data_IF_133192313384
#
_entry.id   IF_133192313384
#
_cell.length_a   1.000
_cell.length_b   1.000
_cell.length_c   1.000
_cell.angle_alpha   90.00
_cell.angle_beta   90.00
_cell.angle_gamma   90.00
#
_symmetry.space_group_name_H-M   'P 1'
#
loop_
_entity.id
_entity.type
_entity.pdbx_description
1 polymer ?
#
# COMPACT_ATOMS: atom_id res chain seq x y z
N UNK A 1 53.82 4.01 14.22
CA UNK A 1 52.91 4.88 14.34
C UNK A 1 52.19 5.53 13.63
N UNK A 2 51.29 4.90 12.64
CA UNK A 2 50.40 5.31 10.95
C UNK A 2 48.52 5.78 11.72
N UNK A 3 48.46 6.15 12.01
CA UNK A 3 46.91 6.72 12.56
C UNK A 3 46.15 6.23 11.16
N UNK A 4 45.09 5.38 11.26
CA UNK A 4 44.16 5.27 10.21
C UNK A 4 43.09 5.45 10.05
N UNK A 5 43.25 7.04 9.53
CA UNK A 5 42.08 8.01 9.67
C UNK A 5 40.44 7.32 8.92
N UNK A 6 39.96 6.86 10.34
CA UNK A 6 38.51 6.39 9.61
C UNK A 6 38.09 7.64 8.58
N UNK A 7 38.03 7.69 6.97
CA UNK A 7 37.14 7.88 6.10
C UNK A 7 35.48 7.90 6.89
N UNK A 8 35.04 8.73 7.60
CA UNK A 8 33.31 9.19 7.83
C UNK A 8 32.91 9.85 6.45
N UNK A 9 32.57 8.59 5.82
CA UNK A 9 32.06 8.56 4.32
C UNK A 9 30.91 9.79 4.70
N UNK A 10 31.32 10.81 3.66
CA UNK A 10 29.99 12.08 3.26
C UNK A 10 28.91 11.05 3.06
N UNK A 11 27.76 11.19 4.07
CA UNK A 11 26.78 10.44 3.75
C UNK A 11 25.61 11.15 2.37
N UNK A 12 25.45 10.75 1.36
CA UNK A 12 25.15 11.45 0.31
C UNK A 12 23.74 11.81 0.96
N UNK A 13 23.01 13.47 0.47
CA UNK A 13 21.79 13.59 0.90
C UNK A 13 21.24 12.63 -0.04
N UNK A 14 19.76 12.53 0.92
CA UNK A 14 18.65 11.61 0.32
C UNK A 14 19.15 10.28 -0.24
N UNK A 15 19.87 9.29 0.71
CA UNK A 15 20.28 8.47 0.72
C UNK A 15 19.52 7.42 1.36
N UNK A 16 18.82 7.82 2.58
CA UNK A 16 17.46 6.85 3.46
C UNK A 16 16.45 7.10 2.46
N UNK A 17 16.37 8.10 1.39
CA UNK A 17 14.97 7.93 0.77
C UNK A 17 15.22 6.97 -0.60
N UNK A 18 16.62 7.22 -1.35
CA UNK A 18 16.62 6.33 -2.23
C UNK A 18 16.72 4.51 -1.79
N UNK A 19 17.19 4.51 -0.87
CA UNK A 19 16.78 2.91 0.20
C UNK A 19 16.01 2.55 -0.07
N UNK A 20 14.89 3.70 0.72
CA UNK A 20 13.61 2.91 0.27
C UNK A 20 12.88 2.71 -0.87
N UNK A 21 13.85 3.85 -1.39
CA UNK A 21 12.61 4.19 -2.86
C UNK A 21 13.09 2.31 -3.91
N UNK A 22 14.61 2.28 -4.12
CA UNK A 22 14.98 0.99 -3.97
C UNK A 22 14.49 -0.42 -3.73
N UNK A 23 13.94 -0.15 -2.28
CA UNK A 23 13.48 -1.56 -2.02
C UNK A 23 11.92 -1.71 -2.08
N UNK A 24 11.27 -0.60 -2.46
CA UNK A 24 10.10 -0.42 -2.99
C UNK A 24 9.79 -0.99 -4.51
N UNK A 25 10.89 -0.38 -5.62
CA UNK A 25 11.22 -0.95 -6.70
C UNK A 25 11.68 -2.68 -6.50
N UNK A 26 11.99 -2.94 -6.29
CA UNK A 26 12.79 -4.29 -5.94
C UNK A 26 11.30 -5.14 -5.31
N UNK A 27 11.06 -5.15 -4.99
CA UNK A 27 9.36 -5.17 -4.22
C UNK A 27 8.33 -5.35 -5.45
N UNK A 28 8.55 -4.52 -6.02
CA UNK A 28 7.10 -4.11 -7.10
C UNK A 28 7.62 -4.98 -8.53
N UNK A 29 8.74 -5.53 -9.12
CA UNK A 29 9.37 -6.04 -9.80
C UNK A 29 9.44 -7.41 -9.63
N UNK A 30 9.82 -7.68 -8.78
CA UNK A 30 10.07 -8.86 -8.52
C UNK A 30 8.63 -10.02 -7.67
N UNK A 31 7.75 -9.29 -7.54
CA UNK A 31 6.68 -9.83 -6.77
C UNK A 31 7.00 -10.51 -5.52
N UNK A 32 7.87 -9.83 -4.73
CA UNK A 32 8.64 -10.27 -3.85
C UNK A 32 8.43 -9.31 -1.97
N UNK A 33 8.21 -10.03 -1.40
CA UNK A 33 8.62 -9.17 -0.02
C UNK A 33 9.60 -9.51 1.13
N UNK A 34 10.46 -10.28 0.35
CA UNK A 34 12.17 -10.05 0.87
C UNK A 34 13.00 -9.86 0.02
N UNK A 35 13.87 -8.65 0.20
CA UNK A 35 14.79 -8.42 -0.61
C UNK A 35 16.33 -8.56 -0.07
N UNK A 36 16.88 -8.66 -0.55
CA UNK A 36 18.67 -9.09 -0.64
C UNK A 36 19.48 -7.25 -0.08
N UNK A 37 19.81 -7.31 0.80
CA UNK A 37 21.41 -6.78 1.09
C UNK A 37 21.80 -5.90 -0.16
N UNK A 38 22.20 -6.90 -0.61
CA UNK A 38 23.20 -6.66 -1.72
C UNK A 38 22.94 -6.64 -2.87
N UNK A 39 21.59 -7.22 -3.18
CA UNK A 39 20.37 -6.60 -4.45
C UNK A 39 20.22 -5.13 -4.25
N UNK A 40 19.53 -4.37 -3.33
CA UNK A 40 19.68 -3.25 -2.37
C UNK A 40 20.84 -2.27 -2.66
N UNK A 41 21.70 -2.37 -2.67
CA UNK A 41 23.11 -2.04 -2.56
C UNK A 41 23.67 -2.32 -4.05
N UNK A 42 23.45 -2.97 -4.81
CA UNK A 42 23.65 -2.75 -6.39
C UNK A 42 22.94 -1.80 -6.91
N UNK A 43 21.80 -1.79 -7.24
CA UNK A 43 20.77 -1.30 -7.39
C UNK A 43 20.73 0.30 -6.49
N UNK A 44 20.73 0.39 -5.75
CA UNK A 44 20.88 2.34 -5.55
C UNK A 44 21.91 2.61 -5.15
N UNK A 45 23.24 1.84 -5.61
CA UNK A 45 24.60 2.18 -5.75
C UNK A 45 24.95 2.20 -4.33
N UNK A 46 24.12 2.38 -3.14
CA UNK A 46 24.60 2.37 -2.19
C UNK A 46 25.70 1.44 -1.33
N UNK A 47 26.11 1.78 -0.30
CA UNK A 47 26.81 0.54 0.53
C UNK A 47 25.76 0.17 1.77
N UNK A 48 25.40 -1.04 1.94
CA UNK A 48 24.85 -1.43 2.94
C UNK A 48 24.85 -1.37 4.35
N UNK A 49 25.73 -1.02 4.37
CA UNK A 49 26.27 -0.18 5.98
C UNK A 49 25.09 0.94 6.04
N UNK A 50 24.68 1.77 4.91
CA UNK A 50 23.61 2.57 5.34
C UNK A 50 22.71 1.91 5.68
N UNK A 51 22.18 1.13 5.47
CA UNK A 51 20.75 0.11 5.64
C UNK A 51 20.98 -0.12 7.46
N UNK A 52 22.29 0.11 8.31
CA UNK A 52 22.50 -0.19 9.33
C UNK A 52 22.85 1.01 10.06
N UNK A 53 22.95 2.21 9.25
CA UNK A 53 22.85 3.53 9.97
C UNK A 53 21.53 3.91 10.11
N UNK A 54 20.87 3.51 9.14
CA UNK A 54 19.67 4.94 9.07
C UNK A 54 18.26 3.76 9.78
N UNK A 55 17.85 2.24 9.65
CA UNK A 55 17.08 1.78 10.04
C UNK A 55 17.11 0.47 11.18
N UNK A 56 18.46 0.35 11.34
CA UNK A 56 18.98 -0.48 12.74
C UNK A 56 19.38 -1.94 11.68
N UNK A 57 18.34 -2.28 10.67
CA UNK A 57 18.86 -3.43 10.69
C UNK A 57 17.65 -3.75 8.71
N UNK A 58 17.83 -4.81 8.43
CA UNK A 58 16.77 -4.80 7.20
C UNK A 58 15.19 -5.03 7.36
N UNK A 59 14.89 -5.95 9.41
CA UNK A 59 13.46 -5.64 9.84
C UNK A 59 12.60 -4.26 9.71
N UNK A 60 14.04 -3.35 10.06
CA UNK A 60 14.06 -1.83 10.53
C UNK A 60 13.52 -0.91 9.10
N UNK A 61 14.04 -1.36 8.24
CA UNK A 61 14.06 -0.87 6.88
C UNK A 61 12.78 -0.97 6.37
N UNK A 62 12.40 -2.27 6.15
CA UNK A 62 11.02 -3.05 5.77
C UNK A 62 9.81 -2.37 6.59
N UNK A 63 10.11 -2.12 8.15
CA UNK A 63 9.17 -1.20 8.69
C UNK A 63 8.80 0.46 8.54
N UNK A 64 10.23 0.87 7.67
CA UNK A 64 10.44 2.39 7.58
C UNK A 64 9.59 2.42 5.69
N UNK A 65 9.44 1.43 5.24
CA UNK A 65 8.72 1.45 3.82
C UNK A 65 7.36 1.41 4.11
N UNK A 66 6.93 0.03 5.00
CA UNK A 66 5.53 0.09 5.34
C UNK A 66 4.98 1.20 6.12
N UNK A 67 5.66 1.95 7.01
CA UNK A 67 5.53 3.38 7.49
C UNK A 67 5.48 4.51 6.38
N UNK A 68 6.12 4.81 5.41
CA UNK A 68 6.51 6.19 4.14
C UNK A 68 5.06 5.30 3.36
N UNK A 69 4.52 4.49 2.58
CA UNK A 69 3.57 4.16 1.90
C UNK A 69 2.25 4.17 2.79
N UNK A 70 1.79 3.82 4.26
CA UNK A 70 0.56 3.58 4.73
C UNK A 70 -0.14 4.97 5.32
N UNK A 71 1.36 5.67 5.45
CA UNK A 71 1.19 7.01 6.01
C UNK A 71 0.33 8.09 4.73
N UNK A 72 1.18 7.94 3.61
CA UNK A 72 0.09 8.22 2.59
C UNK A 72 -1.14 8.14 1.99
N UNK A 73 -1.56 7.04 2.23
CA UNK A 73 -2.33 6.42 2.38
C UNK A 73 -3.67 6.88 3.63
N UNK A 74 -3.00 6.96 4.82
CA UNK A 74 -4.07 7.25 5.61
C UNK A 74 -4.50 8.79 5.82
N UNK A 75 -3.44 9.40 5.37
CA UNK A 75 -3.85 10.90 4.89
C UNK A 75 -4.53 11.05 4.08
N UNK A 76 -4.29 10.71 2.50
CA UNK A 76 -5.27 10.78 1.55
C UNK A 76 -7.02 10.30 1.89
N UNK A 77 -7.00 9.19 2.33
CA UNK A 77 -7.86 8.77 2.70
C UNK A 77 -9.14 9.74 3.74
N UNK A 78 -8.16 10.51 4.90
CA UNK A 78 -8.64 11.34 5.70
C UNK A 78 -8.71 12.81 4.90
N UNK A 79 -7.89 13.29 4.12
CA UNK A 79 -8.11 14.60 3.15
C UNK A 79 -9.25 14.02 2.39
N UNK A 80 -9.77 12.85 1.70
CA UNK A 80 -11.26 12.42 0.89
C UNK A 80 -12.46 13.08 1.61
N UNK A 81 -12.16 11.70 2.90
CA UNK A 81 -13.38 11.94 4.22
C UNK A 81 -13.53 13.18 4.63
N UNK A 82 -12.82 14.48 4.52
CA UNK A 82 -13.03 15.62 4.93
C UNK A 82 -13.80 16.57 3.82
N UNK A 83 -13.48 16.15 2.37
CA UNK A 83 -14.37 16.98 1.40
C UNK A 83 -15.58 16.47 1.66
N UNK A 84 -16.21 18.04 0.88
CA UNK A 84 -17.67 18.33 1.14
C UNK A 84 -18.01 17.45 -0.28
N UNK A 85 -18.50 16.46 -0.67
CA UNK A 85 -18.92 15.98 -1.86
C UNK A 85 -20.23 14.53 -1.58
N UNK A 86 -20.52 14.82 -2.49
CA UNK A 86 -21.49 13.37 -2.32
C UNK A 86 -21.28 11.92 -1.99
N UNK A 87 -22.49 11.22 -1.74
CA UNK A 87 -21.58 10.24 -1.26
C UNK A 87 -21.13 9.23 -2.08
N UNK A 88 -21.90 9.07 -3.19
CA UNK A 88 -21.91 8.77 -4.85
C UNK A 88 -20.62 8.67 -4.78
N UNK A 89 -20.10 9.62 -5.27
CA UNK A 89 -18.95 10.39 -5.70
C UNK A 89 -17.72 10.43 -5.02
N UNK A 90 -17.87 10.29 -3.36
CA UNK A 90 -16.68 10.08 -2.65
C UNK A 90 -16.66 8.71 -2.61
N UNK A 91 -17.82 7.73 -2.99
CA UNK A 91 -17.10 6.06 -2.84
C UNK A 91 -16.73 6.22 -4.37
N UNK A 92 -16.97 6.27 -5.39
CA UNK A 92 -16.36 6.28 -6.60
C UNK A 92 -14.74 6.44 -6.31
N UNK A 93 -14.62 7.70 -5.82
CA UNK A 93 -13.57 8.45 -5.47
C UNK A 93 -12.50 7.46 -4.69
N UNK A 94 -12.95 7.11 -4.06
CA UNK A 94 -12.62 6.22 -3.15
C UNK A 94 -11.76 4.68 -3.81
N UNK A 95 -12.58 3.85 -4.52
CA UNK A 95 -13.08 2.83 -5.05
C UNK A 95 -11.64 3.16 -6.06
N UNK A 96 -11.45 3.96 -6.70
CA UNK A 96 -10.28 4.61 -7.83
C UNK A 96 -8.88 4.21 -7.35
N UNK A 97 -8.92 5.19 -5.68
CA UNK A 97 -7.83 5.53 -5.17
C UNK A 97 -7.29 4.17 -4.37
N UNK A 98 -8.24 3.12 -4.48
CA UNK A 98 -7.60 1.93 -3.65
C UNK A 98 -6.73 1.35 -4.78
N UNK A 99 -7.93 1.23 -5.94
CA UNK A 99 -6.92 0.40 -7.06
C UNK A 99 -5.97 0.83 -7.53
N UNK A 100 -5.37 1.98 -8.04
CA UNK A 100 -4.42 2.92 -7.88
C UNK A 100 -3.02 2.90 -7.03
N UNK A 101 -3.25 2.60 -5.31
CA UNK A 101 -2.89 2.24 -4.71
C UNK A 101 -1.70 0.64 -4.42
N UNK A 102 -2.69 -0.38 -4.86
CA UNK A 102 -2.28 -1.80 -5.09
C UNK A 102 -2.02 -1.54 -6.87
N UNK A 103 -1.77 -1.01 -7.74
CA UNK A 103 -1.20 -0.84 -8.80
C UNK A 103 0.64 -0.28 -8.54
N UNK A 104 0.43 0.90 -7.64
CA UNK A 104 1.71 1.28 -7.77
C UNK A 104 2.40 0.50 -6.33
N UNK A 105 1.75 0.49 -5.12
CA UNK A 105 2.13 -0.73 -4.35
C UNK A 105 2.06 -2.05 -3.94
N UNK A 106 1.64 -2.97 -5.07
CA UNK A 106 1.03 -4.57 -5.45
C UNK A 106 1.82 -5.44 -4.22
N UNK A 107 3.10 -5.02 -3.09
CA UNK A 107 3.36 -5.68 -2.51
C UNK A 107 2.88 -5.46 -0.88
N UNK A 108 2.34 -4.15 -0.99
CA UNK A 108 1.90 -3.49 0.72
C UNK A 108 1.81 -4.61 1.34
N UNK A 109 0.13 -5.25 1.27
CA UNK A 109 -0.61 -6.01 2.18
C UNK A 109 0.13 -7.08 2.21
N UNK A 110 0.95 -7.80 1.57
CA UNK A 110 2.36 -8.57 1.78
C UNK A 110 3.03 -8.18 2.92
N UNK A 111 3.41 -7.17 2.56
CA UNK A 111 4.88 -6.51 3.41
C UNK A 111 4.06 -6.37 4.99
N UNK A 112 2.67 -5.60 5.14
CA UNK A 112 1.63 -5.18 6.24
C UNK A 112 1.92 -6.62 6.84
N UNK A 113 1.03 -7.74 6.38
CA UNK A 113 0.70 -9.18 6.72
C UNK A 113 1.87 -9.87 7.30
N UNK A 114 3.38 -9.58 6.27
CA UNK A 114 4.56 -10.16 7.00
C UNK A 114 4.80 -9.62 8.14
N UNK A 115 5.02 -8.06 8.49
CA UNK A 115 5.70 -7.25 10.00
C UNK A 115 4.51 -7.73 11.27
N UNK A 116 3.26 -7.83 10.69
CA UNK A 116 2.25 -8.15 11.84
C UNK A 116 2.57 -9.27 12.33
N UNK A 117 2.78 -10.62 11.82
CA UNK A 117 2.87 -11.72 11.84
C UNK A 117 4.13 -12.01 12.49
N UNK A 118 5.95 -11.18 12.28
CA UNK A 118 6.58 -11.35 12.86
C UNK A 118 7.13 -10.49 13.99
N UNK A 119 5.87 -9.70 14.14
CA UNK A 119 6.14 -8.67 15.54
C UNK A 119 5.29 -9.16 16.73
N UNK A 120 6.02 -8.94 17.84
CA UNK A 120 4.81 -9.27 19.05
C UNK A 120 3.64 -8.66 19.03
N UNK A 121 3.07 -8.68 20.27
CA UNK A 121 1.49 -8.52 19.62
C UNK A 121 1.49 -6.91 19.99
N UNK A 122 2.01 -5.91 20.75
CA UNK A 122 2.24 -4.41 20.91
C UNK A 122 3.01 -3.96 19.70
N UNK A 123 3.94 -4.80 19.17
CA UNK A 123 4.27 -3.96 17.85
C UNK A 123 2.80 -4.08 17.19
N UNK A 124 2.22 -5.56 16.89
CA UNK A 124 1.17 -5.59 15.83
C UNK A 124 -0.22 -4.82 16.01
N UNK A 125 -0.20 -4.55 17.73
CA UNK A 125 -1.55 -3.83 18.09
C UNK A 125 -1.21 -2.40 17.34
N UNK A 126 0.52 -2.31 17.26
CA UNK A 126 0.85 -0.60 16.91
C UNK A 126 0.28 -0.41 15.88
N UNK A 127 0.78 -1.45 14.73
CA UNK A 127 0.62 -1.67 13.41
C UNK A 127 -1.23 -0.97 13.02
N UNK A 128 -1.91 -2.08 13.67
CA UNK A 128 -3.29 -1.95 13.58
C UNK A 128 -3.51 -0.74 13.81
N UNK A 129 -2.95 -0.23 15.20
CA UNK A 129 -3.70 1.24 15.69
C UNK A 129 -3.42 2.71 14.38
N UNK A 130 -2.32 2.18 14.06
CA UNK A 130 -1.79 3.06 13.12
C UNK A 130 -2.00 3.06 11.84
N UNK A 131 -2.24 2.42 11.27
CA UNK A 131 -3.17 1.91 9.55
C UNK A 131 -4.33 1.78 9.48
N UNK A 132 -4.61 -0.02 10.28
CA UNK A 132 -5.97 -0.76 9.37
C UNK A 132 -6.94 0.02 10.12
N UNK A 133 -6.79 0.88 11.89
CA UNK A 133 -8.32 0.93 12.36
C UNK A 133 -8.39 2.37 11.69
N UNK A 134 -8.03 3.51 11.57
CA UNK A 134 -8.28 5.01 10.66
C UNK A 134 -8.77 4.49 9.66
N UNK A 135 -8.18 3.50 8.28
CA UNK A 135 -8.78 2.84 7.36
C UNK A 135 -10.19 2.49 7.46
N UNK A 136 -10.27 1.30 8.45
CA UNK A 136 -11.40 0.42 9.10
C UNK A 136 -12.65 2.17 9.41
N UNK A 137 -12.35 2.24 10.08
CA UNK A 137 -13.16 4.14 10.70
C UNK A 137 -13.95 4.57 9.22
N UNK A 138 -12.85 4.71 8.00
CA UNK A 138 -13.16 5.92 6.99
C UNK A 138 -14.64 4.51 6.11
N UNK A 139 -14.16 3.59 6.33
CA UNK A 139 -15.17 2.78 5.36
C UNK A 139 -16.64 2.86 6.16
N UNK A 140 -16.61 2.40 7.71
CA UNK A 140 -17.62 2.94 8.33
C UNK A 140 -18.26 3.92 7.88
N UNK A 141 -17.19 5.03 8.00
CA UNK A 141 -18.48 6.70 7.58
C UNK A 141 -18.84 6.75 6.41
N UNK A 142 -18.25 6.53 5.54
CA UNK A 142 -18.43 6.37 3.99
C UNK A 142 -19.78 5.43 3.66
N UNK A 143 -20.15 4.51 4.54
CA UNK A 143 -20.75 3.40 4.25
C UNK A 143 -22.49 4.28 4.89
N UNK A 144 -21.83 4.52 6.49
CA UNK A 144 -22.97 4.83 6.95
C UNK A 144 -23.91 6.87 6.39
N UNK A 145 -22.64 7.16 5.67
CA UNK A 145 -23.04 8.17 5.11
C UNK A 145 -24.43 8.49 4.09
N UNK A 146 -23.75 7.33 3.20
CA UNK A 146 -24.53 7.19 2.37
C UNK A 146 -25.78 6.33 2.61
N UNK A 147 -25.83 5.47 3.32
CA UNK A 147 -27.45 4.72 3.99
C UNK A 147 -27.80 5.93 4.23
N UNK A 148 -27.32 6.46 5.24
CA UNK A 148 -28.16 7.74 6.12
C UNK A 148 -28.87 9.06 4.73
N UNK A 149 -28.06 9.10 4.00
CA UNK A 149 -28.54 9.76 2.61
C UNK A 149 -29.77 9.11 1.77
N UNK A 150 -30.02 8.20 1.75
CA UNK A 150 -30.80 6.98 0.94
C UNK A 150 -30.13 6.65 -0.04
N UNK A 151 -28.29 7.06 -0.15
CA UNK A 151 -27.95 6.62 -1.96
C UNK A 151 -28.13 5.33 -1.91
N UNK A 152 -27.06 4.43 -0.53
CA UNK A 152 -26.35 3.53 -0.56
C UNK A 152 -27.36 2.44 0.35
N UNK A 153 -27.43 1.29 0.05
CA UNK A 153 -28.40 0.13 0.42
C UNK A 153 -27.32 -0.48 1.85
N UNK A 154 -28.35 -0.76 2.85
CA UNK A 154 -27.77 -1.17 3.93
C UNK A 154 -26.47 -2.40 3.51
N UNK A 155 -25.78 -1.93 3.98
CA UNK A 155 -24.09 -3.22 3.79
C UNK A 155 -23.62 -3.25 5.16
N UNK A 156 -22.66 -4.14 5.03
CA UNK A 156 -21.83 -4.75 6.54
C UNK A 156 -20.13 -3.55 6.04
N UNK A 157 -20.17 -2.86 6.18
CA UNK A 157 -18.78 -1.63 6.61
C UNK A 157 -17.77 -2.75 6.21
N UNK A 158 -17.14 -3.59 7.29
CA UNK A 158 -16.18 -4.85 7.22
C UNK A 158 -16.13 -5.63 6.15
N UNK A 159 -17.21 -6.30 5.61
CA UNK A 159 -17.30 -7.03 4.58
C UNK A 159 -17.32 -5.96 3.22
N UNK A 160 -17.51 -4.95 3.09
CA UNK A 160 -17.74 -4.05 2.17
C UNK A 160 -15.92 -3.38 1.93
N UNK A 161 -15.25 -3.51 3.14
CA UNK A 161 -13.82 -3.07 3.02
C UNK A 161 -13.32 -4.17 2.54
N UNK A 162 -12.92 -5.61 2.76
CA UNK A 162 -12.36 -6.87 2.51
C UNK A 162 -12.75 -7.36 1.04
N UNK A 163 -14.21 -6.83 0.49
CA UNK A 163 -14.79 -7.03 -0.69
C UNK A 163 -13.59 -6.20 -1.79
N UNK A 164 -13.82 -4.18 -1.33
CA UNK A 164 -13.12 -3.78 -2.33
C UNK A 164 -11.45 -3.83 -2.44
N UNK A 165 -11.01 -3.80 -1.12
CA UNK A 165 -9.40 -4.11 -0.91
C UNK A 165 -8.82 -5.10 -1.66
N UNK A 166 -9.35 -6.38 -1.15
CA UNK A 166 -9.34 -7.75 -1.65
C UNK A 166 -9.37 -7.84 -3.76
N UNK A 167 -10.49 -7.25 -3.72
CA UNK A 167 -10.53 -7.46 -4.82
C UNK A 167 -8.98 -6.78 -6.26
N UNK A 168 -8.68 -5.53 -5.55
CA UNK A 168 -7.65 -4.69 -5.67
C UNK A 168 -6.37 -5.32 -5.27
N UNK A 169 -6.13 -5.64 -4.32
CA UNK A 169 -4.78 -6.49 -3.84
C UNK A 169 -4.84 -8.23 -4.63
N UNK A 170 -5.65 -8.51 -4.76
CA UNK A 170 -5.62 -10.02 -5.46
C UNK A 170 -5.16 -9.54 -6.96
N UNK A 171 -5.55 -8.71 -7.68
CA UNK A 171 -5.91 -8.50 -9.17
C UNK A 171 -4.19 -8.14 -8.98
N UNK A 172 -3.39 -7.31 -8.75
CA UNK A 172 -2.30 -7.03 -8.59
C UNK A 172 -1.05 -7.24 -8.09
N UNK A 173 -1.42 -8.26 -7.35
CA UNK A 173 -0.61 -9.36 -6.75
C UNK A 173 -0.54 -10.46 -7.61
N UNK A 174 -1.35 -11.28 -8.14
CA UNK A 174 -1.27 -12.10 -8.88
C UNK A 174 -0.76 -11.90 -10.65
N UNK A 175 0.72 -11.63 -10.49
CA UNK A 175 1.40 -11.53 -11.79
C UNK A 175 1.41 -12.66 -12.62
N UNK A 176 1.88 -13.94 -11.73
CA UNK A 176 1.96 -15.34 -12.42
C UNK A 176 0.87 -15.77 -12.99
N UNK A 177 -0.71 -15.62 -12.20
CA UNK A 177 -1.85 -15.94 -12.93
C UNK A 177 -1.98 -14.73 -14.28
N UNK A 178 -1.77 -13.52 -14.05
CA UNK A 178 -1.83 -12.43 -15.20
C UNK A 178 -1.04 -13.27 -16.54
N UNK A 179 0.01 -13.11 -16.09
CA UNK A 179 1.10 -14.12 -17.32
C UNK A 179 0.62 -15.23 -17.71
N UNK A 180 0.21 -16.13 -17.41
CA UNK A 180 0.34 -17.58 -17.22
C UNK A 180 -1.22 -18.28 -17.96
N UNK A 181 -2.19 -17.40 -17.41
CA UNK A 181 -3.76 -17.88 -17.93
C UNK A 181 -4.07 -16.80 -18.52
N UNK A 182 -3.96 -15.22 -18.82
CA UNK A 182 -4.25 -14.31 -19.67
C UNK A 182 -3.64 -13.40 -20.27
N UNK A 183 -2.03 -14.04 -20.49
CA UNK A 183 -1.33 -13.75 -21.89
C UNK A 183 -0.52 -12.13 -21.08
N UNK A 184 -0.75 -11.54 -19.92
CA UNK A 184 -0.96 -10.16 -19.53
C UNK A 184 0.43 -9.96 -18.66
N UNK A 185 1.91 -10.38 -19.29
CA UNK A 185 3.22 -9.80 -18.95
C UNK A 185 3.87 -8.75 -18.10
N UNK A 186 3.19 -7.31 -18.42
CA UNK A 186 2.89 -6.22 -17.71
C UNK A 186 2.02 -5.54 -16.85
N UNK A 187 1.95 -5.25 -15.80
CA UNK A 187 0.86 -4.32 -15.42
C UNK A 187 1.00 -2.66 -16.54
N UNK A 188 -0.04 -2.61 -17.01
CA UNK A 188 0.47 -1.20 -17.48
C UNK A 188 -0.62 -0.28 -17.04
N UNK A 189 -0.35 0.66 -17.14
CA UNK A 189 -1.50 2.08 -16.91
C UNK A 189 -3.13 1.81 -17.57
N UNK A 190 -3.20 1.44 -18.68
CA UNK A 190 -3.96 1.23 -19.31
C UNK A 190 -4.86 -0.30 -18.77
N UNK A 191 -4.10 -1.07 -18.38
CA UNK A 191 -4.23 -2.28 -17.45
C UNK A 191 -5.36 -1.89 -16.35
N UNK A 192 -4.64 -0.99 -15.84
CA UNK A 192 -4.94 -0.15 -14.47
C UNK A 192 -6.18 0.23 -14.49
N UNK A 193 -6.24 1.41 -15.52
CA UNK A 193 -7.50 2.13 -15.85
C UNK A 193 -8.54 1.02 -16.21
N UNK A 194 -8.69 0.64 -16.94
CA UNK A 194 -9.43 -0.53 -17.30
C UNK A 194 -10.14 -1.33 -16.13
N UNK A 195 -9.02 -1.67 -15.23
CA UNK A 195 -9.47 -2.51 -14.01
C UNK A 195 -10.12 -1.75 -13.15
N UNK A 196 -9.61 -0.19 -12.65
CA UNK A 196 -10.38 0.44 -11.99
C UNK A 196 -11.99 0.93 -12.66
N UNK A 197 -12.38 1.09 -13.78
CA UNK A 197 -13.44 1.15 -14.20
C UNK A 197 -14.28 0.25 -14.25
N UNK A 198 -13.85 -0.92 -14.35
CA UNK A 198 -14.48 -2.05 -13.99
C UNK A 198 -14.74 -2.48 -12.06
N UNK A 199 -14.17 -1.99 -11.68
CA UNK A 199 -14.23 -2.01 -9.76
C UNK A 199 -14.95 -1.33 -9.40
N UNK A 200 -14.64 0.09 -10.18
CA UNK A 200 -15.70 1.04 -9.84
C UNK A 200 -17.52 0.86 -10.18
N UNK A 201 -17.93 0.31 -11.18
CA UNK A 201 -18.70 0.37 -11.95
C UNK A 201 -19.56 -0.55 -10.86
N UNK A 202 -18.86 -2.20 -10.92
CA UNK A 202 -18.91 -3.72 -10.25
C UNK A 202 -19.39 -3.03 -8.51
N UNK A 203 -18.73 -2.37 -7.90
CA UNK A 203 -19.13 -1.93 -6.89
C UNK A 203 -20.25 -1.34 -6.11
N UNK A 204 -20.57 -0.44 -7.60
CA UNK A 204 -21.08 0.92 -7.34
C UNK A 204 -22.50 0.22 -7.63
N UNK A 205 -22.52 -0.91 -8.79
CA UNK A 205 -24.25 -1.44 -9.24
C UNK A 205 -24.29 -2.18 -7.99
N UNK A 206 -23.87 -2.92 -7.05
CA UNK A 206 -23.88 -3.47 -5.70
C UNK A 206 -24.21 -2.99 -4.70
N UNK A 207 -23.98 -1.41 -4.41
CA UNK A 207 -24.19 -0.93 -3.38
C UNK A 207 -25.08 0.54 -3.39
N UNK A 208 -25.30 0.89 -4.67
CA UNK A 208 -26.71 2.09 -4.46
C UNK A 208 -27.92 1.30 -4.63
N UNK A 209 -28.58 2.32 -3.64
CA UNK A 209 -29.97 1.57 -3.76
C UNK A 209 -31.07 1.88 -4.87
N UNK A 210 -31.74 0.75 -4.81
CA UNK A 210 -32.48 0.47 -5.70
C UNK A 210 -33.45 1.54 -5.60
N UNK A 211 -33.89 2.33 -6.80
CA UNK A 211 -35.15 3.39 -6.81
C UNK A 211 -36.45 2.78 -6.78
#
# INVERSE_FOLDING_TARGET
MTESAKQEGDVPAGARELLLQTASDIMREGDIVDISLSELSLRSGLNSALVKYYFGNKAGLMKALLDRDMAGIVQAVDALMAKDMPPEARLRRHIGAVVDTYFKTPYLNRLLMRLVRESDDDEAHRIADSYLTPLSRAYDKLIEDGVRQGVFRNVDPQLFYFTTTGAADRFFSSRLVLKHCYDTDTLTEELRDRYREHCIDFIMSGILATR
#
